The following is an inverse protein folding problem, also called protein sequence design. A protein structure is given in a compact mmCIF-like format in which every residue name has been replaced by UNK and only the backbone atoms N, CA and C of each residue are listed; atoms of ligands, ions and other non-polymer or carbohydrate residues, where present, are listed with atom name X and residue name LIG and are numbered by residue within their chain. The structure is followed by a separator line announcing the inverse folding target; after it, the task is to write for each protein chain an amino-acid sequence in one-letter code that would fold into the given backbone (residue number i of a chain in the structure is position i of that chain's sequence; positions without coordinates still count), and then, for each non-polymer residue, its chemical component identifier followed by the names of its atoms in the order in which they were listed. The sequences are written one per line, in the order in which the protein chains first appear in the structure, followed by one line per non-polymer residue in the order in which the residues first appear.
data_IF_782229018858
#
_entry.id   IF_782229018858
#
_cell.length_a   1.000
_cell.length_b   1.000
_cell.length_c   1.000
_cell.angle_alpha   90.00
_cell.angle_beta   90.00
_cell.angle_gamma   90.00
#
_symmetry.space_group_name_H-M   'P 1'
#
loop_
_entity.id
_entity.type
_entity.pdbx_description
1 polymer ?
#
# COMPACT_ATOMS: atom_id res chain seq x y z
N UNK A 1 16.53 -37.27 -1.45
CA UNK A 1 15.80 -38.00 -2.75
C UNK A 1 17.56 -38.42 -3.07
N UNK A 2 17.28 -39.66 -3.48
CA UNK A 2 18.21 -40.23 -4.70
C UNK A 2 18.99 -39.79 -5.49
N UNK A 3 20.15 -39.81 -5.88
CA UNK A 3 20.96 -39.37 -7.34
C UNK A 3 22.02 -40.28 -7.89
N UNK A 4 22.36 -40.26 -9.00
CA UNK A 4 23.66 -40.98 -9.13
C UNK A 4 24.50 -40.52 -8.17
N UNK A 5 24.61 -39.42 -8.06
CA UNK A 5 25.82 -39.42 -7.15
C UNK A 5 25.80 -39.06 -5.42
N UNK A 6 24.76 -40.32 -5.17
CA UNK A 6 24.29 -40.70 -3.88
C UNK A 6 23.31 -39.57 -3.33
N UNK A 7 22.53 -39.98 -1.85
CA UNK A 7 21.70 -39.37 -1.10
C UNK A 7 21.63 -37.90 -0.96
N UNK A 8 20.43 -37.49 -1.07
CA UNK A 8 20.57 -35.67 -0.91
C UNK A 8 19.31 -35.57 -0.22
N UNK A 9 20.26 -34.53 0.80
CA UNK A 9 18.78 -34.01 2.21
C UNK A 9 18.79 -32.79 1.80
N UNK A 10 17.36 -32.37 1.41
CA UNK A 10 17.08 -31.17 1.32
C UNK A 10 16.34 -30.62 2.68
N UNK A 11 16.20 -29.77 3.49
CA UNK A 11 16.01 -29.25 4.87
C UNK A 11 14.85 -27.62 4.48
N UNK A 12 13.60 -27.47 4.61
CA UNK A 12 13.13 -26.49 4.39
C UNK A 12 13.46 -26.05 5.80
N UNK A 13 13.57 -24.46 6.11
CA UNK A 13 13.85 -24.22 7.33
C UNK A 13 12.95 -22.62 6.82
N UNK A 14 12.84 -21.89 8.34
CA UNK A 14 12.35 -20.79 7.62
C UNK A 14 13.24 -19.47 8.89
N UNK A 15 13.02 -18.45 7.92
CA UNK A 15 14.16 -16.95 8.45
C UNK A 15 14.12 -15.44 9.34
N UNK A 16 12.54 -16.14 9.24
CA UNK A 16 11.89 -14.64 9.73
C UNK A 16 11.70 -14.06 11.40
N UNK A 17 12.65 -14.66 11.90
CA UNK A 17 13.25 -14.39 13.12
C UNK A 17 14.42 -15.05 13.86
N UNK A 18 15.14 -14.47 14.54
CA UNK A 18 16.60 -14.75 15.00
C UNK A 18 16.69 -15.82 15.71
N UNK A 19 15.37 -16.42 16.38
CA UNK A 19 15.15 -18.21 16.63
C UNK A 19 15.36 -18.99 15.59
N UNK A 20 15.00 -18.77 14.50
CA UNK A 20 14.76 -19.64 13.39
C UNK A 20 16.11 -19.60 12.74
N UNK A 21 17.11 -18.48 12.84
CA UNK A 21 18.38 -18.60 12.38
C UNK A 21 19.15 -19.70 12.39
N UNK A 22 19.00 -19.83 14.33
CA UNK A 22 20.15 -21.15 14.88
C UNK A 22 19.51 -22.40 14.27
N UNK A 23 18.77 -22.76 13.95
CA UNK A 23 18.28 -24.39 12.78
C UNK A 23 19.52 -24.06 11.57
N UNK A 24 19.30 -22.69 10.69
CA UNK A 24 19.66 -22.59 9.42
C UNK A 24 21.10 -22.12 9.55
N UNK A 25 21.55 -21.59 10.55
CA UNK A 25 23.17 -21.32 10.78
C UNK A 25 23.57 -22.64 11.40
N UNK A 26 23.21 -23.30 11.93
CA UNK A 26 23.62 -24.37 12.63
C UNK A 26 24.17 -25.87 11.63
N UNK A 27 24.17 -25.41 10.64
CA UNK A 27 24.89 -26.50 9.47
C UNK A 27 25.64 -26.10 8.72
N UNK A 28 26.68 -27.18 7.73
CA UNK A 28 27.12 -26.95 6.63
C UNK A 28 26.60 -27.08 5.17
N UNK A 29 25.81 -26.72 4.62
CA UNK A 29 25.18 -26.86 3.16
C UNK A 29 26.42 -26.88 2.22
N UNK A 30 25.96 -28.12 1.01
CA UNK A 30 26.46 -27.64 -0.17
C UNK A 30 25.84 -26.69 -1.26
N UNK A 31 24.64 -26.38 -1.10
CA UNK A 31 23.51 -25.38 -1.53
C UNK A 31 22.52 -24.78 -0.46
N UNK A 32 22.56 -23.36 -0.47
CA UNK A 32 21.70 -22.88 -0.21
C UNK A 32 20.55 -22.01 -1.05
N UNK A 33 19.70 -22.28 -1.07
CA UNK A 33 18.72 -20.94 -1.41
C UNK A 33 17.82 -20.17 -0.21
N UNK A 34 17.96 -18.84 -0.33
CA UNK A 34 16.95 -18.04 -0.06
C UNK A 34 16.06 -17.53 -1.06
N UNK A 35 14.86 -17.96 -0.46
CA UNK A 35 13.98 -17.43 -1.27
C UNK A 35 13.35 -15.97 -0.58
N UNK A 36 13.37 -14.72 -1.77
CA UNK A 36 12.71 -13.55 -1.38
C UNK A 36 14.09 -13.01 -0.75
N UNK A 37 15.04 -13.09 -0.92
CA UNK A 37 16.47 -12.95 -0.62
C UNK A 37 16.36 -10.89 0.12
N UNK A 38 15.64 -10.39 -0.83
CA UNK A 38 15.51 -9.16 -0.60
C UNK A 38 15.18 -8.51 0.39
N UNK A 39 14.25 -9.79 1.45
CA UNK A 39 13.09 -9.41 2.31
C UNK A 39 14.17 -9.77 3.96
N UNK A 40 15.06 -10.73 3.82
CA UNK A 40 16.14 -11.41 4.48
C UNK A 40 16.78 -10.37 4.99
N UNK A 41 17.00 -10.65 6.74
CA UNK A 41 17.87 -9.54 7.33
C UNK A 41 19.51 -10.03 6.73
N UNK A 42 19.76 -8.50 6.34
CA UNK A 42 21.56 -8.83 6.18
C UNK A 42 22.17 -9.81 6.56
N UNK A 43 22.13 -9.58 8.31
CA UNK A 43 23.14 -10.53 8.81
C UNK A 43 22.72 -11.68 8.74
N UNK A 44 21.77 -12.32 8.36
CA UNK A 44 21.10 -13.84 8.07
C UNK A 44 22.29 -14.16 6.65
N UNK A 45 21.74 -13.28 5.85
CA UNK A 45 22.28 -13.56 4.54
C UNK A 45 23.79 -13.71 4.63
N UNK A 46 24.73 -12.69 5.75
CA UNK A 46 26.34 -13.06 5.84
C UNK A 46 26.85 -14.28 5.87
N UNK A 47 25.82 -14.38 7.58
CA UNK A 47 26.11 -15.57 7.80
C UNK A 47 26.02 -17.04 7.18
N UNK A 48 24.90 -16.85 6.25
CA UNK A 48 24.14 -17.91 5.62
C UNK A 48 25.37 -18.22 4.41
N UNK A 49 25.79 -17.04 3.92
CA UNK A 49 26.52 -17.52 2.94
C UNK A 49 28.18 -17.97 2.75
N UNK A 50 28.57 -17.76 4.31
CA UNK A 50 29.56 -18.32 4.89
C UNK A 50 29.55 -19.83 4.98
N UNK A 51 28.12 -20.42 5.19
CA UNK A 51 27.90 -22.05 5.64
C UNK A 51 27.54 -23.00 4.45
N UNK A 52 27.42 -22.28 3.01
CA UNK A 52 27.69 -23.18 1.74
C UNK A 52 28.63 -22.77 0.61
N UNK A 53 28.60 -24.06 0.14
CA UNK A 53 29.60 -23.42 -1.22
C UNK A 53 29.03 -22.99 -2.33
N UNK A 54 27.35 -23.13 -2.53
CA UNK A 54 26.47 -22.67 -3.45
C UNK A 54 25.74 -21.83 -2.92
N UNK A 55 25.56 -20.20 -2.82
CA UNK A 55 24.35 -19.42 -2.11
C UNK A 55 23.40 -18.98 -3.67
N UNK A 56 22.58 -19.40 -3.74
CA UNK A 56 21.09 -18.62 -4.40
C UNK A 56 19.99 -18.54 -3.87
N UNK A 57 19.61 -16.78 -4.82
CA UNK A 57 18.74 -16.27 -4.60
C UNK A 57 17.57 -15.87 -5.24
N UNK A 58 16.76 -16.06 -4.76
CA UNK A 58 15.58 -15.27 -5.46
C UNK A 58 15.14 -14.06 -5.25
N UNK A 59 14.69 -13.05 -5.84
CA UNK A 59 13.85 -11.81 -5.25
C UNK A 59 13.21 -11.35 -6.65
N UNK A 60 11.65 -10.25 -6.15
CA UNK A 60 11.07 -9.26 -6.56
C UNK A 60 11.67 -7.92 -6.47
N UNK A 61 12.02 -7.65 -7.23
CA UNK A 61 12.74 -5.74 -7.54
C UNK A 61 12.54 -4.79 -6.30
N UNK A 62 12.70 -4.32 -5.47
CA UNK A 62 12.70 -3.72 -4.90
C UNK A 62 13.54 -2.61 -4.62
N UNK A 63 13.84 -1.76 -3.63
CA UNK A 63 14.63 -0.51 -3.23
C UNK A 63 16.06 -0.65 -3.34
N UNK A 64 16.12 -0.11 -4.46
CA UNK A 64 18.22 0.22 -4.84
C UNK A 64 19.22 0.13 -3.72
N UNK A 65 18.48 0.90 -2.32
CA UNK A 65 19.48 0.88 -1.59
C UNK A 65 19.54 -0.50 -0.59
N UNK A 66 18.87 -1.41 -0.05
CA UNK A 66 18.93 -2.45 0.01
C UNK A 66 20.22 -3.21 0.30
N UNK A 67 20.37 -2.83 1.45
CA UNK A 67 22.02 -3.93 1.59
C UNK A 67 22.86 -5.14 0.67
N UNK A 68 21.51 -5.72 0.30
CA UNK A 68 22.06 -7.42 -0.46
C UNK A 68 21.57 -6.87 -2.48
N UNK A 69 21.68 -5.71 -2.42
CA UNK A 69 21.64 -5.08 -3.79
C UNK A 69 23.51 -4.98 -3.25
N UNK A 70 23.56 -4.37 -2.49
CA UNK A 70 25.05 -3.55 -2.72
C UNK A 70 26.28 -4.52 -2.16
N UNK A 71 26.03 -5.25 -1.58
CA UNK A 71 26.35 -6.27 -0.89
C UNK A 71 26.88 -7.67 -2.02
N UNK A 72 26.02 -8.07 -2.64
CA UNK A 72 26.28 -9.13 -3.71
C UNK A 72 25.20 -9.36 -5.05
N UNK A 73 23.92 -8.62 -4.97
CA UNK A 73 23.46 -8.42 -6.29
C UNK A 73 24.75 -7.69 -7.67
N UNK A 74 24.55 -6.16 -7.10
CA UNK A 74 25.49 -5.91 -8.31
C UNK A 74 27.07 -5.73 -8.21
N UNK A 75 27.70 -7.10 -7.48
CA UNK A 75 28.63 -7.76 -8.18
C UNK A 75 28.16 -8.63 -9.47
N UNK A 76 26.94 -9.61 -9.49
CA UNK A 76 26.83 -10.16 -10.20
C UNK A 76 26.81 -9.51 -11.62
N UNK A 77 27.29 -10.74 -12.67
CA UNK A 77 26.97 -10.07 -13.90
C UNK A 77 26.05 -11.56 -14.82
N UNK A 78 25.16 -11.17 -15.83
CA UNK A 78 24.36 -12.60 -16.58
C UNK A 78 25.81 -13.04 -17.40
N UNK A 79 25.12 -14.18 -17.43
CA UNK A 79 26.18 -15.02 -18.37
C UNK A 79 25.75 -14.72 -19.67
N UNK A 80 26.83 -14.66 -20.48
CA UNK A 80 26.86 -14.05 -22.06
C UNK A 80 25.59 -14.39 -22.86
N UNK A 81 24.97 -14.89 -22.89
CA UNK A 81 23.82 -16.12 -23.74
C UNK A 81 22.70 -15.31 -23.16
N UNK A 82 22.64 -14.88 -21.82
CA UNK A 82 21.15 -13.87 -21.14
C UNK A 82 21.52 -12.58 -21.03
N UNK A 83 22.77 -11.92 -21.42
CA UNK A 83 23.02 -10.28 -21.32
C UNK A 83 21.61 -9.56 -21.37
N UNK A 84 21.32 -10.05 -22.72
CA UNK A 84 20.13 -9.08 -22.80
C UNK A 84 18.89 -9.28 -22.56
N UNK A 85 18.86 -10.24 -21.62
CA UNK A 85 17.21 -10.57 -21.04
C UNK A 85 16.84 -9.24 -19.86
N UNK A 86 17.98 -8.77 -19.27
CA UNK A 86 17.65 -7.73 -18.68
C UNK A 86 17.67 -6.39 -19.04
N UNK A 87 16.66 -5.45 -18.76
CA UNK A 87 16.70 -4.00 -19.40
C UNK A 87 18.07 -3.03 -18.43
N UNK A 88 18.04 -2.35 -19.73
CA UNK A 88 19.58 -1.40 -19.72
C UNK A 88 19.52 -0.79 -18.19
N UNK A 89 18.14 -0.51 -17.71
CA UNK A 89 18.43 0.17 -16.45
C UNK A 89 18.70 -0.94 -15.15
N UNK A 90 18.38 -2.06 -15.18
CA UNK A 90 19.26 -2.49 -14.48
C UNK A 90 20.45 -3.22 -14.47
N UNK A 91 21.01 -3.53 -16.11
CA UNK A 91 22.61 -3.76 -16.19
C UNK A 91 23.26 -2.16 -15.40
N UNK A 92 22.94 -1.22 -16.00
CA UNK A 92 23.07 0.02 -15.55
C UNK A 92 23.13 -0.03 -14.12
N UNK A 93 22.51 -0.45 -12.98
CA UNK A 93 22.65 -0.67 -11.49
C UNK A 93 23.97 -1.60 -11.10
N UNK A 94 24.41 -2.47 -11.77
CA UNK A 94 25.20 -3.42 -11.88
C UNK A 94 26.72 -2.74 -11.85
N UNK A 95 26.49 -1.66 -10.54
CA UNK A 95 27.80 -0.93 -11.19
C UNK A 95 29.15 -1.21 -9.81
N UNK A 96 29.31 -2.57 -9.35
CA UNK A 96 29.76 -2.76 -8.20
C UNK A 96 31.22 -3.73 -9.08
N UNK A 97 32.57 -3.86 -8.97
CA UNK A 97 32.99 -4.90 -9.26
C UNK A 97 32.95 -6.12 -9.44
N UNK A 98 32.89 -6.58 -10.71
CA UNK A 98 31.99 -8.27 -10.74
C UNK A 98 33.41 -8.99 -9.72
N UNK A 99 32.54 -10.26 -8.96
CA UNK A 99 32.99 -11.31 -8.83
C UNK A 99 33.17 -12.68 -9.26
N UNK A 100 34.13 -13.34 -9.52
CA UNK A 100 34.08 -14.40 -10.36
C UNK A 100 33.07 -15.76 -9.69
N UNK A 101 32.41 -15.89 -10.81
CA UNK A 101 30.90 -17.19 -10.33
C UNK A 101 30.09 -16.41 -10.14
N UNK A 102 29.89 -15.25 -9.66
CA UNK A 102 28.34 -14.41 -9.19
C UNK A 102 27.44 -14.01 -10.62
N UNK A 103 26.69 -14.89 -10.35
CA UNK A 103 26.13 -14.86 -12.13
C UNK A 103 24.54 -14.48 -11.54
N UNK A 104 23.45 -13.67 -12.53
CA UNK A 104 22.04 -13.42 -12.08
C UNK A 104 21.35 -13.78 -13.13
N UNK A 105 20.15 -14.27 -13.53
CA UNK A 105 19.06 -13.91 -13.94
C UNK A 105 18.18 -13.14 -13.94
N UNK A 106 17.52 -12.77 -15.33
CA UNK A 106 16.57 -11.32 -15.00
C UNK A 106 15.02 -12.57 -15.97
N UNK A 107 13.95 -12.81 -14.97
CA UNK A 107 12.85 -12.71 -15.28
C UNK A 107 11.43 -11.71 -15.96
N UNK A 108 10.64 -12.21 -16.62
CA UNK A 108 9.77 -10.72 -17.01
C UNK A 108 8.25 -11.41 -16.84
N UNK A 109 7.08 -11.22 -16.97
CA UNK A 109 5.80 -11.70 -17.31
C UNK A 109 5.86 -12.88 -18.45
N UNK A 110 6.95 -12.23 -19.56
CA UNK A 110 6.82 -13.08 -20.57
C UNK A 110 7.70 -14.62 -20.52
N UNK A 111 8.00 -14.74 -19.73
CA UNK A 111 8.90 -15.91 -19.30
C UNK A 111 8.47 -16.88 -18.23
N UNK A 112 7.23 -16.12 -17.47
CA UNK A 112 6.33 -17.10 -16.86
C UNK A 112 4.75 -17.93 -17.70
N UNK A 113 5.14 -18.88 -18.42
CA UNK A 113 4.43 -19.92 -19.24
C UNK A 113 3.45 -20.05 -18.77
N UNK A 114 2.99 -20.16 -17.20
CA UNK A 114 1.38 -20.42 -16.49
C UNK A 114 0.53 -19.26 -16.31
N UNK A 115 1.20 -17.82 -16.80
CA UNK A 115 0.28 -16.85 -17.05
C UNK A 115 -0.09 -16.46 -18.03
N UNK A 116 -1.68 -16.82 -18.46
CA UNK A 116 -2.32 -15.96 -19.47
C UNK A 116 -2.12 -14.60 -20.01
N UNK A 117 -2.04 -14.40 -21.43
CA UNK A 117 -2.35 -13.31 -21.56
C UNK A 117 -3.29 -12.36 -21.06
N UNK A 118 -4.42 -12.44 -20.92
CA UNK A 118 -5.26 -12.14 -20.35
C UNK A 118 -4.81 -11.76 -18.62
N UNK A 119 -4.64 -12.51 -17.81
CA UNK A 119 -4.43 -12.55 -16.66
C UNK A 119 -3.27 -11.55 -16.51
N UNK A 120 -2.28 -11.33 -17.46
CA UNK A 120 -1.61 -10.50 -17.25
C UNK A 120 -1.81 -8.69 -17.81
N UNK A 121 -3.12 -8.80 -18.55
CA UNK A 121 -3.12 -7.48 -19.18
C UNK A 121 -4.18 -6.85 -17.93
N UNK A 122 -4.80 -7.99 -17.21
CA UNK A 122 -5.77 -7.53 -16.05
C UNK A 122 -4.61 -6.96 -14.92
N UNK A 123 -3.65 -7.91 -14.82
CA UNK A 123 -2.60 -7.55 -13.81
C UNK A 123 -2.13 -6.05 -14.23
N UNK A 124 -1.55 -6.00 -15.45
CA UNK A 124 -1.38 -4.20 -15.76
C UNK A 124 -2.15 -3.37 -15.73
N UNK A 125 -3.27 -3.51 -16.01
CA UNK A 125 -4.58 -3.08 -15.60
C UNK A 125 -4.93 -2.02 -14.23
N UNK A 126 -4.72 -2.83 -13.49
CA UNK A 126 -4.72 -2.91 -11.96
C UNK A 126 -3.86 -1.92 -11.06
N UNK A 127 -2.27 -2.31 -11.93
CA UNK A 127 -1.80 -1.97 -11.50
C UNK A 127 -1.07 -0.01 -12.25
N UNK A 128 -0.99 1.44 -10.95
CA UNK A 128 -0.72 2.23 -11.84
C UNK A 128 0.26 2.38 -12.12
N UNK A 129 0.52 2.70 -13.11
CA UNK A 129 1.54 3.39 -14.05
C UNK A 129 2.38 4.62 -13.38
N UNK A 130 3.57 4.76 -13.17
CA UNK A 130 4.61 5.91 -12.49
C UNK A 130 4.82 5.46 -11.61
N UNK A 131 3.97 4.21 -10.25
CA UNK A 131 4.04 4.17 -8.88
C UNK A 131 5.54 3.47 -8.77
N UNK A 132 6.12 3.27 -7.74
CA UNK A 132 7.40 2.20 -7.24
C UNK A 132 6.16 0.66 -7.54
N UNK A 133 5.01 0.43 -7.27
CA UNK A 133 4.06 -0.83 -7.57
C UNK A 133 4.47 -1.20 -8.97
N UNK A 134 3.80 -0.20 -9.39
CA UNK A 134 4.46 -0.47 -11.66
C UNK A 134 6.01 -0.84 -11.88
N UNK A 135 6.56 0.22 -11.01
CA UNK A 135 8.17 -0.03 -11.99
C UNK A 135 8.83 -1.69 -11.73
N UNK A 136 8.54 -1.65 -10.27
CA UNK A 136 8.84 -3.09 -9.08
C UNK A 136 8.02 -4.21 -10.10
N UNK A 137 7.05 -4.14 -10.10
CA UNK A 137 6.13 -5.47 -10.86
C UNK A 137 5.75 -5.80 -12.23
N UNK A 138 5.64 -4.77 -12.58
CA UNK A 138 5.06 -4.56 -13.94
C UNK A 138 6.59 -4.52 -15.01
N UNK A 139 7.38 -3.77 -14.79
CA UNK A 139 8.50 -3.61 -15.30
C UNK A 139 10.00 -4.51 -14.94
N UNK A 140 9.66 -4.93 -13.53
CA UNK A 140 10.96 -5.50 -13.06
C UNK A 140 11.94 -5.03 -12.95
N UNK A 141 11.64 -3.45 -12.65
CA UNK A 141 12.91 -2.48 -12.10
C UNK A 141 12.89 -2.40 -10.54
N UNK A 142 14.06 -1.95 -10.30
CA UNK A 142 14.44 -1.67 -8.87
C UNK A 142 13.52 -0.12 -9.02
N UNK A 143 12.85 0.32 -7.71
CA UNK A 143 12.45 1.24 -7.15
C UNK A 143 12.33 1.65 -5.92
N UNK A 144 12.74 2.99 -5.87
CA UNK A 144 12.86 3.28 -4.42
C UNK A 144 10.85 4.07 -4.34
N UNK A 145 10.80 4.42 -3.35
CA UNK A 145 9.34 5.44 -2.86
C UNK A 145 9.85 6.68 -2.92
N UNK A 146 9.30 7.39 -3.95
CA UNK A 146 9.78 8.75 -4.14
C UNK A 146 9.10 9.44 -2.65
N UNK A 147 8.75 9.21 -1.62
CA UNK A 147 8.59 10.16 -0.59
C UNK A 147 7.51 10.05 -0.63
N UNK A 148 6.97 10.66 -2.05
CA UNK A 148 4.96 10.65 -1.88
C UNK A 148 4.41 9.66 -1.62
N UNK A 149 3.46 9.22 -1.19
CA UNK A 149 2.81 7.61 -1.09
C UNK A 149 1.92 7.84 -2.36
N UNK A 150 1.05 8.75 -2.43
CA UNK A 150 0.10 8.71 -3.77
C UNK A 150 0.84 10.11 -4.85
N UNK A 151 1.96 9.60 -4.76
CA UNK A 151 2.52 10.43 -6.21
C UNK A 151 2.36 10.09 -7.54
N UNK A 152 0.64 9.39 -7.91
CA UNK A 152 0.32 9.36 -9.36
C UNK A 152 -0.62 10.29 -9.16
N UNK A 153 -0.65 11.42 -7.70
CA UNK A 153 -2.25 12.46 -7.43
C UNK A 153 -1.68 13.54 -8.12
N UNK A 154 -2.49 13.95 -8.94
CA UNK A 154 -2.62 15.06 -10.17
C UNK A 154 -4.25 15.51 -10.11
N UNK A 155 -3.68 17.23 -9.77
CA UNK A 155 -5.14 17.76 -8.99
C UNK A 155 -5.64 18.29 -10.53
N UNK A 156 -5.91 18.24 -11.47
CA UNK A 156 -6.33 18.33 -13.00
C UNK A 156 -6.87 17.37 -12.70
N UNK A 157 -6.90 15.90 -12.28
CA UNK A 157 -7.41 15.34 -12.72
C UNK A 157 -8.26 14.65 -11.58
N UNK A 158 -8.13 14.31 -10.46
CA UNK A 158 -7.94 14.15 -9.42
C UNK A 158 -9.07 15.04 -8.24
N UNK A 159 -9.22 16.34 -8.70
CA UNK A 159 -10.10 17.32 -7.92
C UNK A 159 -11.35 17.67 -8.62
N UNK A 160 -12.29 17.84 -8.28
CA UNK A 160 -13.28 18.00 -8.37
C UNK A 160 -14.31 19.44 -8.13
N UNK A 161 -14.85 19.94 -8.18
CA UNK A 161 -15.58 21.02 -8.01
C UNK A 161 -16.95 20.60 -7.31
N UNK A 162 -17.44 21.54 -6.08
CA UNK A 162 -18.26 21.39 -4.81
C UNK A 162 -19.58 21.06 -6.04
N UNK A 163 -19.92 21.54 -7.28
CA UNK A 163 -20.90 21.68 -7.96
C UNK A 163 -21.24 20.54 -9.18
N UNK A 164 -19.95 19.82 -9.23
CA UNK A 164 -19.42 18.48 -10.16
C UNK A 164 -19.92 17.47 -9.40
N UNK A 165 -19.46 17.46 -7.98
CA UNK A 165 -19.80 16.39 -6.82
C UNK A 165 -21.32 16.55 -6.98
N UNK A 166 -21.79 17.46 -6.76
CA UNK A 166 -23.24 17.14 -6.31
C UNK A 166 -23.82 16.81 -7.20
N UNK A 167 -23.80 16.84 -8.91
CA UNK A 167 -24.15 16.09 -9.69
C UNK A 167 -24.26 14.41 -9.17
N UNK A 168 -23.61 13.92 -8.71
CA UNK A 168 -23.72 12.90 -8.40
C UNK A 168 -24.65 12.76 -6.99
N UNK A 169 -25.33 13.13 -6.62
CA UNK A 169 -26.52 12.98 -5.72
C UNK A 169 -27.80 13.11 -6.61
N UNK A 170 -28.35 11.84 -5.85
CA UNK A 170 -29.95 11.47 -6.47
C UNK A 170 -30.21 12.15 -6.63
N UNK A 171 -31.10 12.53 -7.90
CA UNK A 171 -32.30 13.01 -8.59
C UNK A 171 -33.20 12.42 -8.83
N UNK A 172 -34.58 12.08 -7.87
CA UNK A 172 -35.59 11.12 -8.59
C UNK A 172 -35.96 11.48 -9.81
N UNK A 173 -36.11 13.41 -9.71
CA UNK A 173 -36.89 13.38 -11.03
C UNK A 173 -35.84 13.28 -12.23
N UNK A 174 -34.60 12.92 -12.35
CA UNK A 174 -33.97 12.51 -13.84
C UNK A 174 -33.86 11.18 -13.93
N UNK A 175 -34.60 10.47 -14.64
CA UNK A 175 -34.71 8.95 -15.09
C UNK A 175 -33.40 8.41 -15.63
N UNK A 176 -32.45 9.94 -16.81
CA UNK A 176 -31.60 9.43 -17.37
C UNK A 176 -30.65 9.68 -16.20
N UNK A 177 -30.41 9.54 -15.48
CA UNK A 177 -29.18 9.76 -14.33
C UNK A 177 -28.43 8.36 -14.34
N UNK A 178 -27.13 8.40 -14.64
CA UNK A 178 -26.67 7.09 -14.92
C UNK A 178 -25.58 6.69 -13.78
N UNK A 179 -25.50 7.70 -12.91
CA UNK A 179 -24.31 7.73 -12.11
C UNK A 179 -24.61 8.43 -10.72
N UNK A 180 -25.21 7.96 -9.30
CA UNK A 180 -25.00 8.17 -7.84
C UNK A 180 -24.66 8.12 -6.91
N UNK A 181 -24.32 8.51 -6.15
CA UNK A 181 -24.02 8.00 -4.60
C UNK A 181 -24.84 7.10 -3.93
N UNK A 182 -24.67 6.05 -3.45
CA UNK A 182 -25.22 4.64 -2.70
C UNK A 182 -24.63 4.46 -1.60
N UNK A 183 -23.15 4.84 -1.23
CA UNK A 183 -22.87 5.01 -0.13
C UNK A 183 -22.19 6.36 0.56
N UNK A 184 -22.51 6.85 1.56
CA UNK A 184 -21.67 7.89 2.77
C UNK A 184 -20.88 7.23 4.29
N UNK A 185 -20.19 7.84 4.06
CA UNK A 185 -19.47 7.04 4.92
C UNK A 185 -18.50 8.21 6.16
N UNK A 186 -18.10 8.35 6.94
CA UNK A 186 -16.98 8.78 7.26
C UNK A 186 -15.88 8.30 8.48
N UNK A 187 -14.67 8.93 8.30
CA UNK A 187 -13.53 8.36 9.35
C UNK A 187 -13.03 9.43 10.34
N UNK A 188 -12.78 9.09 11.21
CA UNK A 188 -12.02 10.20 11.98
C UNK A 188 -10.43 8.89 12.77
N UNK A 189 -9.76 9.74 12.72
CA UNK A 189 -8.28 9.72 12.97
C UNK A 189 -7.73 10.49 14.20
N UNK A 190 -7.13 9.99 15.46
CA UNK A 190 -6.97 10.44 16.49
C UNK A 190 -5.59 10.68 16.97
N UNK A 191 -5.52 12.10 17.35
CA UNK A 191 -3.53 12.27 18.17
C UNK A 191 -4.03 13.52 19.09
N UNK A 192 -3.47 12.91 19.95
CA UNK A 192 -3.77 13.90 21.65
C UNK A 192 -2.79 14.84 22.14
N UNK A 193 -1.38 14.55 21.10
CA UNK A 193 0.16 15.11 21.27
C UNK A 193 0.19 16.16 21.47
N UNK A 194 0.42 16.93 22.47
CA UNK A 194 0.92 18.30 21.94
C UNK A 194 2.02 18.64 21.78
N UNK A 195 3.25 17.55 21.84
CA UNK A 195 4.15 17.59 21.55
C UNK A 195 4.41 17.00 19.92
N UNK A 196 3.59 16.49 19.05
CA UNK A 196 3.77 15.72 17.90
C UNK A 196 2.90 16.52 16.82
N UNK A 197 3.39 16.42 15.52
CA UNK A 197 2.69 17.26 14.71
C UNK A 197 1.30 16.10 14.03
N UNK A 198 1.14 15.46 14.48
CA UNK A 198 -0.12 14.43 14.61
C UNK A 198 -1.87 15.26 14.55
N UNK A 199 -2.33 14.98 14.02
CA UNK A 199 -3.47 15.34 13.98
C UNK A 199 -4.97 14.53 14.23
N UNK A 200 -6.01 15.63 14.90
CA UNK A 200 -7.00 15.11 14.88
C UNK A 200 -7.72 15.16 13.27
N UNK A 201 -7.96 13.91 12.55
CA UNK A 201 -8.40 14.00 11.30
C UNK A 201 -9.91 13.70 10.76
N UNK A 202 -10.85 14.70 10.41
CA UNK A 202 -12.23 14.21 10.41
C UNK A 202 -12.43 13.85 8.51
N UNK A 203 -12.91 12.78 8.26
CA UNK A 203 -13.39 13.35 6.62
C UNK A 203 -14.79 12.31 6.47
N UNK A 204 -14.99 13.23 5.48
CA UNK A 204 -16.69 12.22 4.83
C UNK A 204 -16.76 12.28 3.58
N UNK A 205 -16.94 10.65 2.70
CA UNK A 205 -16.60 10.60 1.85
C UNK A 205 -17.99 9.52 1.20
N UNK A 206 -18.06 9.65 -0.22
CA UNK A 206 -18.97 8.96 -0.97
C UNK A 206 -18.47 8.03 -1.89
N UNK A 207 -19.12 6.64 -2.19
CA UNK A 207 -19.36 5.77 -3.40
C UNK A 207 -20.20 6.03 -4.48
N UNK A 208 -20.10 5.90 -5.37
CA UNK A 208 -21.15 6.13 -6.26
C UNK A 208 -21.57 4.16 -7.08
N UNK A 209 -22.92 4.25 -7.20
CA UNK A 209 -23.27 2.76 -8.23
C UNK A 209 -22.40 2.49 -8.98
N UNK A 210 -20.84 2.96 -9.37
CA UNK A 210 -20.04 2.82 -10.33
C UNK A 210 -18.91 2.74 -9.48
N UNK A 211 -18.73 3.06 -8.39
CA UNK A 211 -17.71 2.22 -7.55
C UNK A 211 -16.55 3.66 -7.33
N UNK A 212 -16.62 4.75 -7.82
CA UNK A 212 -16.01 5.61 -7.76
C UNK A 212 -16.56 6.36 -6.22
N UNK A 213 -14.84 6.75 -5.53
CA UNK A 213 -14.88 6.95 -4.63
C UNK A 213 -14.40 8.60 -4.69
N UNK A 214 -15.22 9.12 -3.78
CA UNK A 214 -15.67 10.80 -3.47
C UNK A 214 -15.31 11.45 -2.39
N UNK A 215 -14.46 11.55 -1.91
CA UNK A 215 -14.00 12.48 -0.53
C UNK A 215 -14.27 14.05 -0.93
N UNK A 216 -15.06 14.66 0.04
CA UNK A 216 -15.97 15.68 0.26
C UNK A 216 -15.70 16.73 1.18
N UNK A 217 -15.72 16.19 2.13
CA UNK A 217 -15.45 17.10 3.27
C UNK A 217 -14.24 16.78 4.34
N UNK A 218 -13.42 17.85 4.92
CA UNK A 218 -12.23 17.37 5.85
C UNK A 218 -12.90 18.31 6.93
N UNK A 219 -12.17 18.08 7.91
CA UNK A 219 -11.66 18.98 9.18
C UNK A 219 -10.71 18.29 9.62
N UNK A 220 -9.63 19.09 9.98
CA UNK A 220 -8.25 18.72 10.85
C UNK A 220 -7.81 19.28 12.29
N UNK A 221 -7.98 19.08 13.41
CA UNK A 221 -7.40 19.92 14.47
C UNK A 221 -5.94 19.35 14.51
N UNK A 222 -5.33 20.26 14.97
CA UNK A 222 -3.78 20.23 15.51
C UNK A 222 -3.60 20.54 17.20
N UNK A 223 -3.37 19.95 18.20
CA UNK A 223 -3.53 19.97 19.43
C UNK A 223 -2.34 21.00 19.72
N UNK A 224 -1.08 20.66 19.21
CA UNK A 224 -0.17 21.82 19.02
C UNK A 224 -0.28 23.25 18.76
N UNK A 225 -1.18 23.73 18.21
CA UNK A 225 -1.10 24.94 17.34
C UNK A 225 -2.71 25.37 17.73
N UNK A 226 -3.59 24.85 18.33
CA UNK A 226 -4.59 25.31 18.58
C UNK A 226 -4.88 25.89 20.58
N UNK A 227 -5.35 27.21 20.72
CA UNK A 227 -4.90 27.49 21.75
C UNK A 227 -5.37 26.89 22.72
N UNK A 228 -6.67 26.16 22.47
CA UNK A 228 -6.93 25.18 23.42
C UNK A 228 -7.03 23.83 23.06
N UNK A 229 -6.82 22.83 23.66
CA UNK A 229 -6.38 20.95 23.25
C UNK A 229 -7.54 20.62 23.10
N UNK A 230 -7.89 19.97 22.06
CA UNK A 230 -9.16 18.94 22.32
C UNK A 230 -8.74 17.82 23.12
N UNK A 231 -9.31 17.52 24.17
CA UNK A 231 -9.99 16.54 24.74
C UNK A 231 -11.03 15.11 24.03
N UNK A 232 -10.77 14.00 24.48
CA UNK A 232 -11.52 13.26 23.88
C UNK A 232 -12.69 13.41 23.92
N UNK A 233 -13.61 13.76 24.60
CA UNK A 233 -15.20 14.75 25.05
C UNK A 233 -15.09 15.50 24.01
N UNK A 234 -14.46 16.52 23.98
CA UNK A 234 -14.78 17.63 22.71
C UNK A 234 -14.50 17.43 21.75
N UNK A 235 -13.93 16.37 20.89
CA UNK A 235 -13.73 15.66 19.88
C UNK A 235 -14.91 14.94 19.40
N UNK A 236 -15.34 14.37 20.23
CA UNK A 236 -16.96 13.18 20.03
C UNK A 236 -18.03 14.56 19.92
N UNK A 237 -18.26 15.62 20.59
CA UNK A 237 -18.89 16.61 19.97
C UNK A 237 -18.46 17.21 18.40
N UNK A 238 -18.04 17.57 18.51
CA UNK A 238 -16.78 17.95 17.33
C UNK A 238 -17.30 17.32 15.94
N UNK A 239 -17.14 15.86 16.38
CA UNK A 239 -17.15 14.73 14.82
C UNK A 239 -18.94 14.75 14.67
N UNK A 240 -19.84 14.77 15.93
CA UNK A 240 -20.98 14.78 15.93
C UNK A 240 -21.43 16.09 14.81
N UNK A 241 -20.86 17.42 15.13
CA UNK A 241 -21.10 18.50 14.50
C UNK A 241 -20.47 18.40 13.26
N UNK A 242 -19.65 18.04 12.96
CA UNK A 242 -19.05 17.94 11.66
C UNK A 242 -20.04 16.92 11.07
N UNK A 243 -20.82 15.73 11.06
CA UNK A 243 -21.44 14.75 10.42
C UNK A 243 -22.84 15.48 10.15
N UNK A 244 -23.64 16.20 11.63
CA UNK A 244 -24.73 17.09 10.96
C UNK A 244 -24.51 17.94 9.79
N UNK A 245 -23.47 18.82 9.95
CA UNK A 245 -22.93 19.71 8.71
C UNK A 245 -23.44 18.87 7.32
N UNK A 246 -22.03 17.54 7.19
CA UNK A 246 -21.65 16.92 6.02
C UNK A 246 -23.41 16.20 5.54
N UNK A 247 -24.26 16.00 6.62
CA UNK A 247 -25.32 15.22 6.60
C UNK A 247 -26.75 16.24 5.68
N UNK A 248 -26.71 17.43 6.25
CA UNK A 248 -27.36 18.61 5.77
C UNK A 248 -27.01 19.05 4.19
N UNK A 249 -25.74 18.59 3.97
CA UNK A 249 -25.20 19.13 3.07
C UNK A 249 -25.33 18.13 2.08
N UNK A 250 -25.22 16.67 1.83
CA UNK A 250 -24.42 15.82 1.60
C UNK A 250 -25.57 14.51 1.34
N UNK A 251 -25.38 14.05 2.50
CA UNK A 251 -26.73 13.46 3.10
C UNK A 251 -26.02 12.02 4.05
N UNK A 252 -26.84 11.21 4.40
CA UNK A 252 -26.39 10.34 6.03
C UNK A 252 -24.99 9.33 5.96
N UNK A 253 -24.00 9.75 6.84
CA UNK A 253 -23.26 8.62 6.62
C UNK A 253 -23.42 8.07 8.18
N UNK A 254 -24.49 7.17 8.34
CA UNK A 254 -24.99 6.30 8.81
C UNK A 254 -23.67 5.65 9.79
N UNK A 255 -22.90 4.53 9.15
CA UNK A 255 -21.81 4.28 9.21
C UNK A 255 -20.43 4.97 9.45
N UNK A 256 -19.87 5.27 10.91
CA UNK A 256 -18.87 5.86 11.21
C UNK A 256 -17.87 5.23 11.45
N UNK A 257 -16.39 5.49 11.40
CA UNK A 257 -15.17 4.91 11.57
C UNK A 257 -14.11 5.06 12.02
N UNK A 258 -13.67 4.88 13.43
CA UNK A 258 -12.59 5.55 14.49
C UNK A 258 -11.79 4.71 14.56
N UNK A 259 -10.30 5.72 14.64
CA UNK A 259 -9.21 4.88 14.80
C UNK A 259 -9.39 3.60 16.37
N UNK A 260 -9.47 2.27 16.19
CA UNK A 260 -9.59 1.80 17.14
C UNK A 260 -8.29 1.62 18.34
N UNK A 261 -7.42 2.15 18.19
CA UNK A 261 -6.26 2.29 18.71
C UNK A 261 -6.40 3.14 20.27
N UNK A 262 -7.29 4.07 20.32
CA UNK A 262 -7.92 5.09 20.87
C UNK A 262 -8.91 4.94 21.45
N UNK A 263 -9.14 4.32 22.78
CA UNK A 263 -9.69 3.50 23.44
C UNK A 263 -10.28 4.33 23.92
N UNK A 264 -9.97 5.63 24.56
CA UNK A 264 -10.41 6.78 25.65
C UNK A 264 -11.62 7.18 24.40
N UNK A 265 -11.51 7.62 23.19
CA UNK A 265 -12.13 8.61 22.70
C UNK A 265 -13.64 7.69 22.45
N UNK A 266 -13.45 6.05 22.12
CA UNK A 266 -14.16 5.31 22.07
C UNK A 266 -15.11 5.40 23.09
N UNK A 267 -14.68 4.88 24.08
CA UNK A 267 -15.48 5.13 25.71
C UNK A 267 -16.43 6.63 25.63
N UNK A 268 -15.64 7.68 24.88
CA UNK A 268 -16.47 9.00 24.76
C UNK A 268 -17.44 8.78 23.95
N UNK A 269 -17.40 8.22 23.13
CA UNK A 269 -18.57 8.15 21.90
C UNK A 269 -20.03 7.31 22.53
N UNK A 270 -19.63 6.16 23.42
CA UNK A 270 -20.15 5.76 23.90
C UNK A 270 -20.92 6.15 25.10
N UNK A 271 -20.62 6.66 25.91
CA UNK A 271 -21.41 7.46 26.69
C UNK A 271 -22.26 8.56 25.90
N UNK A 272 -21.58 9.39 24.75
CA UNK A 272 -22.65 10.36 24.20
C UNK A 272 -23.94 9.80 23.58
N UNK A 273 -23.91 8.87 22.74
CA UNK A 273 -24.61 7.81 22.94
C UNK A 273 -25.47 6.87 23.76
N UNK A 274 -25.82 7.27 25.03
CA UNK A 274 -26.57 6.76 26.03
C UNK A 274 -27.22 7.83 26.21
N UNK A 275 -26.33 9.47 26.48
CA UNK A 275 -27.06 10.27 26.82
C UNK A 275 -27.99 10.66 25.40
N UNK A 276 -27.47 10.71 24.46
CA UNK A 276 -28.46 11.11 22.98
C UNK A 276 -28.74 9.78 22.37
N UNK A 277 -30.12 9.29 22.60
CA UNK A 277 -30.68 8.35 22.29
C UNK A 277 -30.90 8.61 20.61
N UNK A 278 -31.13 9.78 20.26
CA UNK A 278 -32.12 10.25 19.20
C UNK A 278 -30.44 10.29 18.04
N UNK A 279 -29.20 9.62 18.75
CA UNK A 279 -28.28 10.09 17.60
C UNK A 279 -28.12 9.11 16.64
N UNK A 280 -28.35 9.05 14.99
CA UNK A 280 -28.26 8.44 13.98
C UNK A 280 -27.04 7.75 13.58
N UNK A 281 -26.43 7.82 14.18
CA UNK A 281 -24.72 7.34 14.09
C UNK A 281 -24.10 6.09 14.90
N UNK A 282 -23.82 5.62 13.78
CA UNK A 282 -23.11 4.41 14.46
C UNK A 282 -21.57 4.13 14.15
N UNK A 283 -20.98 4.37 15.53
CA UNK A 283 -19.69 4.24 15.91
C UNK A 283 -19.28 3.27 15.56
N UNK A 284 -18.59 2.71 14.49
CA UNK A 284 -17.67 1.48 14.43
C UNK A 284 -15.77 1.54 14.63
N UNK A 285 -15.36 0.41 15.17
CA UNK A 285 -13.90 0.42 14.78
C UNK A 285 -13.52 0.45 13.33
N UNK A 286 -12.31 1.00 13.27
CA UNK A 286 -11.95 1.09 11.71
C UNK A 286 -11.32 -0.29 11.97
N UNK A 287 -11.10 -0.71 10.78
CA UNK A 287 -10.63 -2.19 10.18
C UNK A 287 -9.25 -2.01 9.95
N UNK A 288 -8.87 -2.75 10.55
CA UNK A 288 -7.19 -2.91 10.40
C UNK A 288 -6.46 -3.87 10.72
N UNK A 289 -6.95 -5.16 10.12
CA UNK A 289 -6.59 -6.31 9.50
C UNK A 289 -6.05 -6.44 7.88
N UNK A 290 -6.23 -5.00 7.21
CA UNK A 290 -5.48 -5.36 6.07
C UNK A 290 -4.23 -4.16 6.39
N UNK A 291 -2.98 -4.37 5.80
CA UNK A 291 -1.82 -4.08 5.89
C UNK A 291 -1.74 -2.46 5.59
N UNK A 292 -1.03 -1.38 5.99
CA UNK A 292 -1.01 -0.23 5.42
C UNK A 292 -0.88 -0.07 3.80
N UNK A 293 0.12 -1.01 4.05
CA UNK A 293 0.64 -0.75 1.76
C UNK A 293 -0.37 -1.66 1.37
N UNK A 294 -1.02 -2.51 1.80
CA UNK A 294 -2.54 -3.04 0.65
C UNK A 294 -3.35 -2.23 0.82
N UNK A 295 -3.70 -0.93 1.62
CA UNK A 295 -4.95 -0.05 1.71
C UNK A 295 -3.95 1.32 1.03
N UNK A 296 -3.26 1.68 0.79
CA UNK A 296 -2.16 2.42 -0.03
C UNK A 296 -2.07 1.78 -1.33
N UNK A 297 -1.71 0.77 -1.61
CA UNK A 297 -2.40 0.03 -3.21
C UNK A 297 -3.63 0.42 -3.60
N UNK A 298 -4.90 0.05 -2.44
CA UNK A 298 -6.05 0.09 -2.81
C UNK A 298 -6.29 1.46 -3.35
N UNK A 299 -5.89 2.30 -2.88
CA UNK A 299 -6.02 3.52 -2.74
C UNK A 299 -4.92 4.42 -4.56
N UNK A 300 -4.21 4.34 -4.90
CA UNK A 300 -3.39 4.04 -5.61
C UNK A 300 -4.06 3.51 -6.98
N UNK A 301 -5.04 2.21 -7.03
CA UNK A 301 -5.64 1.71 -7.75
C UNK A 301 -6.75 2.21 -8.22
N UNK A 302 -7.68 3.37 -7.23
CA UNK A 302 -8.78 4.12 -7.53
C UNK A 302 -8.34 5.38 -7.95
N UNK A 303 -6.67 5.86 -7.56
CA UNK A 303 -6.26 7.19 -8.22
C UNK A 303 -5.54 6.38 -9.59
N UNK A 304 -5.81 5.92 -10.19
CA UNK A 304 -4.96 5.49 -11.70
C UNK A 304 -5.65 6.07 -12.35
N UNK A 305 -4.84 6.34 -13.52
CA UNK A 305 -5.91 6.59 -15.04
C UNK A 305 -4.78 6.46 -16.41
N UNK A 306 -5.47 6.66 -17.11
CA UNK A 306 -4.74 5.93 -18.82
C UNK A 306 -5.38 7.10 -19.43
N UNK A 307 -4.41 8.12 -20.07
CA UNK A 307 -5.15 9.32 -21.09
C UNK A 307 -5.33 8.70 -22.70
N UNK A 308 -3.96 7.17 -22.41
CA UNK A 308 -4.31 7.10 -23.68
C UNK A 308 -5.49 5.92 -24.54
N UNK A 309 -5.87 5.08 -23.02
CA UNK A 309 -6.72 4.73 -22.69
C UNK A 309 -8.63 5.07 -22.80
N UNK A 310 -8.34 6.60 -22.22
CA UNK A 310 -9.22 7.23 -21.78
C UNK A 310 -10.03 6.63 -20.72
N UNK A 311 -9.28 6.09 -20.02
CA UNK A 311 -9.42 5.82 -18.20
C UNK A 311 -9.69 7.12 -17.20
N UNK A 312 -10.87 7.61 -16.70
CA UNK A 312 -10.55 8.52 -15.86
C UNK A 312 -10.06 7.40 -13.93
N UNK A 313 -9.92 8.14 -13.26
CA UNK A 313 -9.67 7.77 -12.12
C UNK A 313 -10.70 7.78 -11.64
N UNK A 314 -10.83 6.95 -10.69
CA UNK A 314 -12.19 6.52 -9.75
C UNK A 314 -12.02 6.84 -8.40
N UNK A 315 -11.02 7.64 -8.21
CA UNK A 315 -11.10 8.75 -6.87
C UNK A 315 -10.65 10.06 -6.99
N UNK A 316 -11.63 11.06 -6.37
CA UNK A 316 -11.73 12.44 -6.25
C UNK A 316 -11.83 12.97 -5.06
N UNK A 317 -11.49 13.97 -4.97
CA UNK A 317 -11.26 15.06 -3.78
C UNK A 317 -12.31 16.36 -4.62
N UNK A 318 -13.01 16.52 -3.29
CA UNK A 318 -13.72 17.81 -3.62
C UNK A 318 -13.02 19.08 -3.22
N UNK A 319 -12.80 20.14 -4.40
CA UNK A 319 -12.38 20.90 -3.73
C UNK A 319 -13.82 22.02 -2.59
N UNK A 320 -13.27 22.02 -1.86
CA UNK A 320 -14.27 22.97 -0.40
C UNK A 320 -13.53 24.46 0.22
#
# INVERSE_FOLDING_TARGET
FHTSGGDKIVLVLGYGDKKRWKKALGGQYGCLLIDEINTADIEFVREASMRCDYLMGTLNPDDPNLPVYKEYINHSRPLPQYANDAPAEINNMLNQEPKPGWVHWFFSFTDNLGASSEKIAQIKLNTPKGTKLWKNKILGLRGRATGLVFGIFDEARHVITKEQAKAYLRNENNPEQKEWFVIFTAGMDTAYSQKSPDTIAMSFSSITNKGRYVLREEKVYNNATIGTPLAPSDTVVNFVAFLNRCRAEWGLARNTFIDSADQATLTEFDKYRRKHPECMYLFNNAYKKVTIIDRINLQLGWMAYDDEAGKMPDFYVVNT
#
